data_IF_254801702606
#
_entry.id   IF_254801702606
#
_cell.length_a   1.000
_cell.length_b   1.000
_cell.length_c   1.000
_cell.angle_alpha   90.00
_cell.angle_beta   90.00
_cell.angle_gamma   90.00
#
_symmetry.space_group_name_H-M   'P 1'
#
loop_
_entity.id
_entity.type
_entity.pdbx_description
1 polymer ?
#
# COMPACT_ATOMS: atom_id res chain seq x y z
N UNK A 1 -24.78 26.06 -13.05
CA UNK A 1 -23.87 26.21 -12.64
C UNK A 1 -23.09 25.15 -12.78
N UNK A 2 -22.21 24.63 -14.00
CA UNK A 2 -20.98 23.49 -13.28
C UNK A 2 -20.39 23.23 -12.24
N UNK A 3 -19.91 22.53 -10.81
CA UNK A 3 -19.55 22.23 -9.95
C UNK A 3 -18.32 22.20 -9.74
N UNK A 4 -17.87 21.69 -11.15
CA UNK A 4 -16.82 21.00 -11.62
C UNK A 4 -16.11 21.27 -12.98
N UNK A 5 -15.15 21.85 -13.12
CA UNK A 5 -13.94 22.05 -14.20
C UNK A 5 -13.61 21.29 -15.15
N UNK A 6 -14.02 20.48 -16.08
CA UNK A 6 -13.37 19.25 -16.90
C UNK A 6 -12.60 19.29 -17.98
N UNK A 7 -11.12 18.88 -17.63
CA UNK A 7 -10.26 19.19 -18.91
C UNK A 7 -10.40 17.61 -19.64
N UNK A 8 -9.79 17.85 -21.09
CA UNK A 8 -9.88 16.32 -21.69
C UNK A 8 -8.25 16.57 -22.81
N UNK A 9 -7.74 15.59 -22.78
CA UNK A 9 -6.27 15.78 -23.53
C UNK A 9 -6.69 14.09 -23.93
N UNK A 10 -6.47 13.73 -25.26
CA UNK A 10 -6.69 12.93 -26.20
C UNK A 10 -5.05 12.65 -27.01
N UNK A 11 -4.66 11.60 -26.56
CA UNK A 11 -3.29 11.54 -27.40
C UNK A 11 -3.79 9.65 -28.24
N UNK A 12 -2.56 9.54 -28.67
CA UNK A 12 -2.70 8.14 -29.88
C UNK A 12 -2.70 7.03 -29.17
N UNK A 13 -3.58 5.94 -29.19
CA UNK A 13 -3.28 4.41 -28.21
C UNK A 13 -1.75 3.98 -29.20
N UNK A 14 -1.53 3.06 -28.22
CA UNK A 14 -0.24 2.31 -28.46
C UNK A 14 -0.47 1.72 -29.93
N UNK A 15 -1.08 1.55 -30.50
CA UNK A 15 -1.21 0.76 -32.29
C UNK A 15 -1.19 1.74 -32.93
N UNK A 16 -1.95 3.30 -32.57
CA UNK A 16 -2.01 3.95 -33.87
C UNK A 16 -3.40 3.89 -34.56
N UNK A 17 -4.00 3.20 -34.33
CA UNK A 17 -5.42 3.43 -34.98
C UNK A 17 -6.93 4.07 -34.35
N UNK A 18 -6.61 4.38 -33.07
CA UNK A 18 -7.74 4.95 -32.09
C UNK A 18 -6.80 6.09 -31.19
N UNK A 19 -7.83 6.23 -30.34
CA UNK A 19 -7.47 7.54 -29.00
C UNK A 19 -7.38 6.84 -27.51
N UNK A 20 -6.71 7.73 -26.71
CA UNK A 20 -6.75 7.57 -25.63
C UNK A 20 -6.77 8.92 -24.92
N UNK A 21 -7.91 8.89 -24.03
CA UNK A 21 -8.35 10.61 -23.46
C UNK A 21 -8.01 10.03 -21.83
N UNK A 22 -7.35 11.04 -22.09
CA UNK A 22 -6.96 11.77 -19.95
C UNK A 22 -8.33 12.73 -19.79
N UNK A 23 -9.04 12.92 -19.00
CA UNK A 23 -9.79 13.12 -17.84
C UNK A 23 -9.05 14.02 -16.79
N UNK A 24 -9.13 15.49 -16.50
CA UNK A 24 -8.75 15.83 -15.38
C UNK A 24 -10.29 16.60 -14.99
N UNK A 25 -10.40 15.98 -13.75
CA UNK A 25 -11.57 16.78 -13.02
C UNK A 25 -11.57 17.71 -11.42
N UNK A 26 -11.74 19.00 -11.61
CA UNK A 26 -11.65 19.56 -10.46
C UNK A 26 -12.55 20.45 -10.36
N UNK A 27 -12.85 20.67 -8.50
CA UNK A 27 -13.68 22.07 -8.53
C UNK A 27 -13.58 23.24 -8.64
N UNK A 28 -14.82 23.85 -9.80
CA UNK A 28 -14.88 25.57 -10.26
C UNK A 28 -14.39 26.34 -9.44
N UNK A 29 -13.09 26.74 -8.89
CA UNK A 29 -12.72 28.06 -8.27
C UNK A 29 -11.64 28.16 -8.08
N UNK A 30 -11.14 29.53 -8.12
CA UNK A 30 -9.85 29.97 -8.34
C UNK A 30 -8.40 29.26 -7.92
N UNK A 31 -8.65 28.86 -6.76
CA UNK A 31 -7.77 27.73 -5.57
C UNK A 31 -7.60 26.31 -6.32
N UNK A 32 -8.25 26.15 -6.90
CA UNK A 32 -8.20 24.52 -6.90
C UNK A 32 -6.21 24.02 -6.71
N UNK A 33 -6.19 22.58 -5.63
CA UNK A 33 -5.01 22.67 -5.43
C UNK A 33 -5.35 20.79 -5.85
N UNK A 34 -3.64 20.68 -6.46
CA UNK A 34 -3.46 19.51 -6.94
C UNK A 34 -4.60 17.88 -6.27
N UNK A 35 -4.14 18.12 -4.77
CA UNK A 35 -5.39 17.19 -4.05
C UNK A 35 -6.75 17.11 -4.54
N UNK A 36 -7.04 18.08 -4.96
CA UNK A 36 -9.01 18.23 -5.89
C UNK A 36 -9.04 17.98 -6.60
N UNK A 37 -7.79 17.38 -7.64
CA UNK A 37 -7.93 17.10 -8.81
C UNK A 37 -8.24 15.56 -9.22
N UNK A 38 -8.85 14.70 -9.71
CA UNK A 38 -9.34 13.96 -10.49
C UNK A 38 -8.70 13.68 -11.85
N UNK A 39 -7.74 12.10 -11.63
CA UNK A 39 -7.41 12.11 -13.10
C UNK A 39 -7.64 10.66 -13.58
N UNK A 40 -8.50 10.81 -14.40
CA UNK A 40 -8.71 9.22 -15.12
C UNK A 40 -8.16 9.41 -16.59
N UNK A 41 -8.23 8.16 -17.31
CA UNK A 41 -8.11 7.75 -18.54
C UNK A 41 -9.30 6.29 -19.08
N UNK A 42 -9.39 6.74 -20.24
CA UNK A 42 -9.97 5.51 -20.97
C UNK A 42 -9.52 5.38 -22.29
N UNK A 43 -9.62 4.35 -22.94
CA UNK A 43 -8.76 3.85 -24.00
C UNK A 43 -10.04 3.60 -24.99
N UNK A 44 -10.02 4.08 -25.85
CA UNK A 44 -10.80 4.28 -26.96
C UNK A 44 -10.84 3.21 -28.06
N UNK A 45 -9.65 2.17 -28.32
CA UNK A 45 -9.57 1.15 -28.93
C UNK A 45 -9.66 -0.14 -28.12
N UNK A 46 -11.01 -1.20 -28.68
CA UNK A 46 -11.08 -1.72 -28.35
C UNK A 46 -10.09 -3.36 -28.25
N UNK A 47 -9.09 -3.62 -29.22
CA UNK A 47 -8.09 -3.86 -29.02
C UNK A 47 -7.05 -3.97 -28.03
N UNK A 48 -6.58 -2.64 -27.60
CA UNK A 48 -5.87 -1.77 -27.04
C UNK A 48 -6.65 -2.08 -25.93
N UNK A 49 -7.84 -2.21 -25.41
CA UNK A 49 -8.91 -2.23 -24.03
C UNK A 49 -8.12 -3.71 -23.33
N UNK A 50 -8.42 -4.90 -24.23
CA UNK A 50 -8.07 -6.43 -23.98
C UNK A 50 -6.39 -6.43 -23.05
N UNK A 51 -5.18 -5.43 -24.08
CA UNK A 51 -3.95 -5.73 -23.22
C UNK A 51 -3.45 -4.31 -22.57
N UNK A 52 -4.27 -3.23 -22.69
CA UNK A 52 -3.96 -2.19 -21.53
C UNK A 52 -4.74 -2.07 -20.45
N UNK A 53 -4.24 -1.53 -19.32
CA UNK A 53 -4.97 -0.64 -18.54
C UNK A 53 -4.64 0.99 -17.99
N UNK A 54 -5.48 1.39 -17.67
CA UNK A 54 -4.95 2.81 -17.12
C UNK A 54 -4.32 2.42 -15.94
N UNK A 55 -3.53 2.98 -15.31
CA UNK A 55 -2.85 2.85 -13.80
C UNK A 55 -2.52 3.64 -13.18
N UNK A 56 -2.75 4.20 -12.13
CA UNK A 56 -2.38 5.36 -11.68
C UNK A 56 -1.90 4.49 -10.14
N UNK A 57 -0.28 4.91 -9.71
CA UNK A 57 0.05 4.24 -8.08
C UNK A 57 -1.29 4.48 -6.93
N UNK A 58 -1.51 3.67 -5.96
CA UNK A 58 -2.33 3.92 -5.05
C UNK A 58 -2.11 5.46 -4.13
N UNK A 59 -3.02 5.72 -3.87
CA UNK A 59 -2.87 7.39 -3.17
C UNK A 59 -1.89 8.29 -3.83
N UNK A 60 -1.60 8.26 -5.01
CA UNK A 60 -1.19 9.23 -5.95
C UNK A 60 -2.10 9.93 -6.84
N UNK A 61 -2.22 11.37 -6.75
CA UNK A 61 -2.75 12.28 -7.67
C UNK A 61 -2.24 12.37 -8.99
N UNK A 62 -1.40 11.31 -9.54
CA UNK A 62 -0.94 11.69 -10.45
C UNK A 62 -1.95 10.84 -11.47
N UNK A 63 -1.49 12.30 -13.03
CA UNK A 63 -2.14 11.16 -14.01
C UNK A 63 -1.76 9.83 -14.61
N UNK A 64 -2.80 8.78 -14.73
CA UNK A 64 -2.56 7.54 -14.76
C UNK A 64 -1.86 7.40 -15.95
N UNK A 65 -0.74 6.60 -16.39
CA UNK A 65 -0.05 6.01 -17.43
C UNK A 65 -1.10 4.65 -17.73
N UNK A 66 -1.15 4.22 -19.09
CA UNK A 66 -1.19 2.79 -19.37
C UNK A 66 0.20 2.33 -19.31
N UNK A 67 -0.42 0.76 -18.81
CA UNK A 67 0.47 0.08 -18.71
C UNK A 67 -0.27 -1.37 -19.25
N UNK A 68 0.75 -3.13 -19.23
CA UNK A 68 0.02 -3.88 -19.81
C UNK A 68 -0.74 -4.10 -18.62
N UNK A 69 -1.72 -4.78 -19.18
CA UNK A 69 -2.88 -5.71 -17.95
C UNK A 69 -1.97 -7.05 -16.99
N UNK A 70 -1.24 -7.55 -17.69
CA UNK A 70 -0.61 -8.76 -17.16
C UNK A 70 0.59 -7.91 -16.27
N UNK A 71 0.75 -6.75 -16.42
CA UNK A 71 1.94 -6.36 -15.12
C UNK A 71 0.92 -5.80 -13.84
N UNK A 72 -0.03 -5.05 -14.22
CA UNK A 72 -1.01 -5.06 -12.97
C UNK A 72 -2.01 -6.15 -12.33
N UNK A 73 -1.88 -7.48 -12.98
CA UNK A 73 -2.04 -8.39 -12.80
C UNK A 73 -1.28 -9.36 -11.44
N UNK A 74 -0.09 -9.48 -12.19
CA UNK A 74 1.29 -9.89 -11.46
C UNK A 74 1.53 -9.19 -10.14
N UNK A 75 1.49 -7.55 -10.22
CA UNK A 75 1.84 -6.45 -9.09
C UNK A 75 0.65 -7.69 -7.88
N UNK A 76 -0.79 -7.29 -8.74
CA UNK A 76 -1.66 -7.79 -7.48
C UNK A 76 -1.72 -8.79 -6.86
N UNK A 77 -1.07 -10.14 -7.35
CA UNK A 77 -1.03 -11.74 -7.45
C UNK A 77 -0.17 -11.54 -6.33
N UNK A 78 1.39 -10.80 -6.57
CA UNK A 78 2.16 -10.83 -5.59
C UNK A 78 1.97 -9.60 -4.25
N UNK A 79 0.62 -8.74 -4.45
CA UNK A 79 0.13 -8.35 -3.19
C UNK A 79 -0.48 -9.63 -1.86
N UNK A 80 -1.24 -9.88 -2.91
CA UNK A 80 -1.93 -11.29 -1.91
C UNK A 80 -1.36 -12.06 -1.89
N UNK A 81 0.06 -12.42 -1.88
CA UNK A 81 0.51 -13.31 -2.03
C UNK A 81 1.46 -12.92 -0.45
N UNK A 82 1.73 -11.57 -0.48
CA UNK A 82 2.21 -10.99 1.19
C UNK A 82 1.53 -10.89 1.61
N UNK A 83 0.15 -10.52 1.32
CA UNK A 83 -1.10 -10.51 2.68
C UNK A 83 -1.53 -12.01 3.05
N UNK A 84 -1.29 -12.82 2.42
CA UNK A 84 -1.72 -14.28 2.67
C UNK A 84 -1.07 -15.06 3.88
N UNK A 85 0.42 -14.62 3.47
CA UNK A 85 1.72 -14.70 4.08
C UNK A 85 1.94 -14.48 5.46
N UNK A 86 1.29 -12.74 5.58
CA UNK A 86 1.30 -12.50 7.23
C UNK A 86 0.16 -12.72 7.66
N UNK A 87 -1.45 -12.74 7.42
CA UNK A 87 -2.29 -13.89 7.70
C UNK A 87 -1.79 -14.87 8.67
N UNK A 88 -1.47 -15.81 7.74
CA UNK A 88 -1.02 -16.75 8.36
C UNK A 88 0.06 -16.81 9.43
N UNK A 89 1.28 -16.11 9.30
CA UNK A 89 2.09 -15.87 10.76
C UNK A 89 1.05 -15.56 11.66
N UNK A 90 0.29 -14.52 11.36
CA UNK A 90 -0.54 -13.87 12.51
C UNK A 90 -1.93 -14.90 13.17
N UNK A 91 -1.79 -16.12 12.14
CA UNK A 91 -2.64 -17.41 12.96
C UNK A 91 -1.83 -18.17 12.92
N UNK A 92 -0.77 -18.44 13.12
CA UNK A 92 0.48 -19.60 13.87
C UNK A 92 0.25 -19.65 14.94
N UNK A 93 0.07 -21.13 15.40
CA UNK A 93 0.80 -21.26 16.81
C UNK A 93 2.07 -20.78 17.69
N UNK A 94 2.76 -19.92 16.82
CA UNK A 94 3.86 -19.24 17.50
C UNK A 94 3.44 -18.09 17.63
N UNK A 95 3.12 -17.43 16.86
CA UNK A 95 2.17 -16.12 16.97
C UNK A 95 1.25 -15.81 18.45
N UNK A 96 0.61 -17.27 18.81
CA UNK A 96 -0.57 -17.16 19.92
C UNK A 96 0.52 -17.70 21.01
N UNK A 97 1.81 -17.81 21.06
CA UNK A 97 2.33 -18.20 22.36
C UNK A 97 3.62 -16.77 22.34
N UNK A 98 3.35 -16.16 21.62
CA UNK A 98 4.18 -15.00 21.35
C UNK A 98 3.09 -13.87 21.96
N UNK A 99 2.29 -13.79 21.50
CA UNK A 99 0.69 -12.95 22.51
C UNK A 99 0.89 -12.84 24.00
N UNK A 100 1.40 -13.61 24.59
CA UNK A 100 0.92 -13.61 25.81
C UNK A 100 2.68 -12.49 26.46
N UNK A 101 3.32 -13.58 25.90
CA UNK A 101 5.05 -12.72 26.51
C UNK A 101 4.87 -11.42 25.79
N UNK A 102 4.12 -10.35 24.96
CA UNK A 102 3.99 -9.38 24.73
C UNK A 102 3.38 -8.62 25.40
N UNK A 103 2.32 -9.18 25.72
CA UNK A 103 1.09 -8.56 26.95
C UNK A 103 1.88 -8.54 28.07
N UNK A 104 2.46 -9.42 28.93
CA UNK A 104 3.32 -9.64 30.16
C UNK A 104 4.71 -8.22 30.19
N UNK A 105 5.35 -8.28 29.04
CA UNK A 105 5.83 -7.37 28.78
C UNK A 105 5.71 -5.87 28.98
N UNK A 106 4.35 -5.74 28.46
CA UNK A 106 4.03 -4.36 28.33
C UNK A 106 3.62 -3.72 29.96
N UNK A 107 2.51 -4.71 30.44
CA UNK A 107 1.92 -5.08 31.59
C UNK A 107 2.98 -4.94 32.54
N UNK A 108 4.03 -5.40 32.38
CA UNK A 108 4.68 -5.48 33.85
C UNK A 108 5.74 -4.04 34.35
N UNK A 109 5.37 -2.95 33.28
CA UNK A 109 5.97 -1.62 33.28
C UNK A 109 5.49 -1.15 34.24
N UNK A 110 6.27 -0.14 35.24
CA UNK A 110 5.81 0.42 36.16
C UNK A 110 4.93 1.55 36.37
N UNK A 111 4.88 2.44 34.96
CA UNK A 111 4.13 3.49 34.78
C UNK A 111 3.89 3.58 33.37
N UNK A 112 3.08 4.08 32.89
CA UNK A 112 2.34 4.59 31.53
C UNK A 112 3.61 4.90 30.67
N UNK A 113 4.42 5.85 30.95
CA UNK A 113 5.52 6.60 30.56
C UNK A 113 7.05 5.20 29.88
N UNK A 114 6.65 4.36 30.96
CA UNK A 114 7.72 3.25 30.65
C UNK A 114 6.70 2.10 29.84
N UNK A 115 5.67 1.87 29.96
CA UNK A 115 4.53 0.95 28.87
C UNK A 115 4.50 1.72 27.76
N UNK A 116 4.44 2.63 27.16
CA UNK A 116 4.96 3.68 26.34
C UNK A 116 6.00 3.15 25.35
N UNK A 117 7.22 3.54 26.72
CA UNK A 117 8.55 2.88 25.88
C UNK A 117 8.58 1.84 25.49
N UNK A 118 8.14 0.82 26.43
CA UNK A 118 8.00 -0.94 25.83
C UNK A 118 7.45 -0.78 24.31
N UNK A 119 5.94 -0.11 24.28
CA UNK A 119 5.35 -0.32 23.15
C UNK A 119 6.20 0.33 21.73
N UNK A 120 7.10 1.45 21.78
CA UNK A 120 7.30 2.19 20.84
C UNK A 120 8.88 1.48 20.64
N UNK A 121 9.32 0.50 21.58
CA UNK A 121 10.72 -0.38 21.33
C UNK A 121 10.11 -2.10 20.53
N UNK A 122 9.01 -1.97 20.37
CA UNK A 122 8.30 -2.87 20.20
C UNK A 122 7.58 -2.14 18.83
N UNK A 123 7.90 -1.12 18.02
CA UNK A 123 7.31 -0.62 17.55
C UNK A 123 5.50 -0.67 17.19
N UNK A 124 5.00 -0.98 18.10
CA UNK A 124 3.55 -1.11 18.44
C UNK A 124 2.79 0.12 18.56
N UNK A 125 3.44 0.96 18.69
CA UNK A 125 2.85 2.29 18.59
C UNK A 125 3.75 3.51 17.99
N UNK A 126 3.29 4.85 17.27
CA UNK A 126 3.72 5.54 16.56
C UNK A 126 3.29 7.20 17.32
N UNK A 127 2.87 6.75 17.93
CA UNK A 127 1.73 8.15 19.00
C UNK A 127 2.70 8.22 19.75
N UNK A 128 2.87 9.71 19.63
CA UNK A 128 3.60 10.36 20.89
C UNK A 128 3.30 10.19 22.27
N UNK A 129 4.26 10.33 23.42
CA UNK A 129 3.72 9.91 24.44
C UNK A 129 2.63 11.14 25.26
N UNK A 130 2.38 12.30 24.92
CA UNK A 130 1.20 12.81 25.13
C UNK A 130 0.01 12.23 24.46
N UNK A 131 -0.13 11.62 23.05
CA UNK A 131 -1.36 11.39 22.81
C UNK A 131 -1.61 9.96 23.60
N UNK A 132 -0.93 8.61 23.97
CA UNK A 132 -0.93 8.03 24.80
C UNK A 132 -1.55 7.94 26.02
N UNK A 133 -0.88 8.83 26.41
CA UNK A 133 -1.05 9.43 28.22
C UNK A 133 -2.62 9.62 28.65
N UNK A 134 -3.06 10.27 27.41
CA UNK A 134 -5.18 10.57 27.41
C UNK A 134 -5.77 9.16 27.10
N UNK A 135 -5.37 8.36 26.31
CA UNK A 135 -5.57 6.80 26.02
C UNK A 135 -4.77 5.68 25.94
N UNK A 136 -4.31 5.53 26.94
CA UNK A 136 -3.17 4.42 27.23
C UNK A 136 -3.80 2.92 26.51
N UNK A 137 -3.73 2.63 26.37
CA UNK A 137 -3.85 0.78 26.11
C UNK A 137 -3.25 -0.29 26.25
N UNK A 138 -3.26 -0.93 26.64
CA UNK A 138 -2.38 -2.24 27.58
C UNK A 138 -1.82 -3.31 26.72
N UNK A 139 -0.87 -4.19 27.18
CA UNK A 139 -0.20 -5.35 26.61
C UNK A 139 -1.07 -6.04 26.06
N UNK A 140 -2.13 -6.83 26.32
CA UNK A 140 -3.12 -6.94 25.75
C UNK A 140 -3.83 -6.90 24.67
N UNK A 141 -4.10 -5.35 24.15
CA UNK A 141 -4.57 -4.77 23.20
C UNK A 141 -3.60 -4.70 22.11
N UNK A 142 -2.12 -4.17 22.74
CA UNK A 142 -1.17 -4.34 21.41
C UNK A 142 -1.05 -5.35 21.09
N UNK A 143 -0.29 -6.49 21.54
CA UNK A 143 -0.93 -8.04 21.71
C UNK A 143 -1.53 -8.45 20.56
N UNK A 144 -2.96 -8.12 20.50
CA UNK A 144 -4.00 -8.43 19.54
C UNK A 144 -3.96 -7.38 18.31
N UNK A 145 -3.78 -6.20 18.48
CA UNK A 145 -3.19 -5.19 17.10
C UNK A 145 -1.81 -5.38 16.48
N UNK A 146 -1.54 -6.09 16.99
CA UNK A 146 0.40 -6.74 15.98
C UNK A 146 0.17 -7.72 14.75
N UNK A 147 0.46 -7.12 13.94
CA UNK A 147 0.12 -7.44 12.70
C UNK A 147 1.40 -8.58 12.42
N UNK A 148 0.94 -9.45 11.05
CA UNK A 148 2.64 -10.96 10.94
C UNK A 148 3.60 -10.01 10.99
N UNK A 149 3.99 -8.83 10.57
CA UNK A 149 5.10 -8.20 10.46
C UNK A 149 5.38 -8.09 11.78
N UNK A 150 4.60 -7.40 12.54
CA UNK A 150 4.89 -7.04 13.92
C UNK A 150 5.64 -8.33 14.91
N UNK A 151 4.83 -9.41 14.76
CA UNK A 151 4.97 -10.51 15.63
C UNK A 151 6.39 -11.28 14.97
N UNK A 152 6.84 -11.49 13.72
CA UNK A 152 7.71 -11.84 13.10
C UNK A 152 9.23 -10.85 13.92
N UNK A 153 8.97 -9.53 13.44
CA UNK A 153 9.70 -8.67 14.43
C UNK A 153 10.43 -8.79 15.60
N UNK A 154 9.20 -9.05 16.48
CA UNK A 154 9.52 -8.85 17.79
C UNK A 154 9.75 -10.59 18.29
N UNK A 155 9.29 -11.74 17.44
CA UNK A 155 9.52 -12.89 17.24
C UNK A 155 10.96 -13.56 17.22
N UNK A 156 11.58 -12.83 16.06
CA UNK A 156 12.77 -12.61 16.06
C UNK A 156 13.54 -12.25 17.22
N UNK A 157 13.43 -11.74 17.90
CA UNK A 157 14.09 -11.21 19.28
C UNK A 157 14.07 -11.97 20.57
N UNK A 158 14.46 -11.56 21.28
CA UNK A 158 14.48 -12.25 22.73
C UNK A 158 13.01 -12.94 23.37
N UNK A 159 11.95 -12.13 22.81
CA UNK A 159 10.86 -12.67 23.05
C UNK A 159 10.08 -13.80 22.49
N UNK A 160 11.11 -14.30 21.37
CA UNK A 160 10.88 -15.19 20.57
C UNK A 160 10.76 -16.75 21.26
N UNK A 161 11.91 -16.69 22.64
CA UNK A 161 12.27 -18.19 22.71
C UNK A 161 12.94 -19.00 21.76
N UNK A 162 12.02 -20.17 22.19
CA UNK A 162 12.30 -21.33 21.40
C UNK A 162 11.68 -21.32 19.67
N UNK A 163 10.64 -20.60 19.67
CA UNK A 163 9.84 -20.01 18.52
C UNK A 163 10.82 -19.06 17.52
N UNK A 164 12.04 -18.56 17.98
CA UNK A 164 12.37 -17.60 17.26
C UNK A 164 13.34 -17.97 16.22
N UNK A 165 13.49 -19.34 15.54
CA UNK A 165 14.04 -20.01 14.23
C UNK A 165 12.90 -19.80 13.38
N UNK A 166 11.56 -19.71 13.84
CA UNK A 166 10.64 -19.80 13.33
C UNK A 166 10.04 -18.63 12.60
N UNK A 167 10.39 -17.37 13.83
CA UNK A 167 10.24 -15.73 13.45
C UNK A 167 11.34 -15.09 12.08
N UNK A 168 12.24 -15.84 12.30
CA UNK A 168 13.74 -15.60 11.38
C UNK A 168 13.28 -15.84 10.13
N UNK A 169 12.55 -17.82 10.57
CA UNK A 169 12.56 -17.91 8.74
C UNK A 169 11.51 -17.05 8.18
N UNK A 170 10.39 -16.77 8.87
CA UNK A 170 9.17 -16.14 8.44
C UNK A 170 9.77 -14.47 7.76
N UNK A 171 10.65 -13.85 9.01
CA UNK A 171 11.01 -12.75 8.80
C UNK A 171 11.68 -12.73 6.94
N UNK A 172 12.49 -13.67 6.78
CA UNK A 172 13.47 -13.78 5.36
C UNK A 172 12.17 -14.03 4.14
N UNK A 173 11.24 -15.14 4.38
CA UNK A 173 10.07 -15.08 3.59
C UNK A 173 9.12 -13.90 3.47
N UNK A 174 8.86 -13.00 4.49
CA UNK A 174 7.98 -11.95 3.81
C UNK A 174 8.63 -10.79 3.42
N UNK A 175 10.37 -10.80 3.98
CA UNK A 175 10.64 -9.75 3.17
C UNK A 175 10.71 -9.81 1.49
N UNK A 176 11.39 -11.20 1.21
CA UNK A 176 11.43 -11.92 0.14
C UNK A 176 10.27 -11.52 -1.20
N UNK A 177 8.76 -12.13 -0.52
CA UNK A 177 7.21 -11.36 -0.62
C UNK A 177 7.42 -9.39 -1.01
N UNK A 178 7.72 -9.08 0.39
CA UNK A 178 7.36 -7.53 0.27
C UNK A 178 8.23 -7.58 -1.36
N UNK A 179 9.39 -7.48 -1.40
CA UNK A 179 10.02 -7.65 -2.61
C UNK A 179 9.81 -7.95 -3.89
N UNK A 180 9.18 -8.97 -3.86
CA UNK A 180 8.14 -9.05 -5.15
C UNK A 180 7.26 -8.18 -5.20
N UNK A 181 6.70 -8.31 -4.74
CA UNK A 181 5.43 -6.80 -4.45
C UNK A 181 5.68 -5.52 -4.86
N UNK A 182 7.30 -5.01 -4.26
CA UNK A 182 7.05 -3.24 -4.48
C UNK A 182 7.65 -3.17 -5.60
N UNK A 183 9.05 -4.16 -6.18
CA UNK A 183 9.72 -4.29 -7.16
C UNK A 183 9.07 -4.69 -8.18
N UNK A 184 7.72 -5.20 -8.47
CA UNK A 184 7.04 -5.82 -9.44
C UNK A 184 7.00 -4.41 -10.23
N UNK A 185 7.58 -4.81 -11.36
CA UNK A 185 7.47 -3.81 -12.44
C UNK A 185 6.49 -3.37 -13.32
N UNK A 186 5.58 -2.08 -13.09
CA UNK A 186 4.93 -1.52 -14.30
C UNK A 186 5.79 -0.13 -14.94
N UNK A 187 5.72 -0.58 -16.19
CA UNK A 187 6.35 0.23 -17.04
C UNK A 187 4.73 0.85 -18.03
N UNK A 188 5.19 2.37 -17.87
CA UNK A 188 4.56 3.16 -18.81
C UNK A 188 5.11 2.97 -19.90
N UNK A 189 3.41 2.67 -20.95
CA UNK A 189 3.86 2.45 -22.11
C UNK A 189 4.04 4.05 -22.67
N UNK A 190 5.15 4.11 -23.86
CA UNK A 190 5.22 5.81 -24.16
C UNK A 190 3.98 5.74 -25.00
N UNK A 191 3.10 6.75 -24.88
CA UNK A 191 2.04 7.06 -25.93
C UNK A 191 2.75 8.23 -26.85
N UNK A 192 2.32 8.57 -27.86
CA UNK A 192 2.59 9.67 -28.98
C UNK A 192 1.33 10.44 -28.59
N UNK A 193 1.60 12.16 -29.08
CA UNK A 193 0.89 13.06 -29.43
C UNK A 193 0.01 12.71 -30.06
N UNK A 194 -1.27 12.68 -29.91
CA UNK A 194 -2.18 12.51 -31.21
C UNK A 194 -1.79 13.37 -32.24
N UNK A 195 -1.63 12.93 -34.17
CA UNK A 195 -1.33 13.78 -34.90
C UNK A 195 -2.53 14.87 -35.02
N UNK A 196 -2.09 16.19 -35.21
CA UNK A 196 -2.95 17.16 -35.31
C UNK A 196 -3.48 16.72 -37.00
N UNK A 197 -4.76 16.65 -36.90
CA UNK A 197 -5.15 16.77 -38.19
C UNK A 197 -5.01 18.05 -38.78
N UNK A 198 -4.48 17.60 -40.18
CA UNK A 198 -4.12 18.94 -40.88
C UNK A 198 -5.68 19.37 -41.25
N UNK A 199 -5.95 20.10 -40.68
CA UNK A 199 -7.49 20.62 -41.55
C UNK A 199 -7.19 21.13 -43.04
N UNK A 200 -7.96 20.05 -44.28
CA UNK A 200 -7.46 20.71 -45.58
C UNK A 200 -8.65 20.96 -46.26
#
# INVERSE_FOLDING_TARGET
MATDDVSKHAVSCPCGKSTVTFTATSPDHAYVRESQTHHDAEIDCVECREKYVPYAEPFSNSVPALVLREQVAAKAAAEQRYWAYWNEIKASPEADRLRPRIAQQVDAAKSKAEAHRVLQSMKLTYDSYGTYAKRPYGGEAAAKGAGGADLVRIGSGVLGGEDQPYFQNASVQLEELNKAWRDSPIEPVVLQPARQLIRK
#
